data_IF_059651502517
#
_entry.id   IF_059651502517
#
_cell.length_a   1.000
_cell.length_b   1.000
_cell.length_c   1.000
_cell.angle_alpha   90.00
_cell.angle_beta   90.00
_cell.angle_gamma   90.00
#
_symmetry.space_group_name_H-M   'P 1'
#
loop_
_entity.id
_entity.type
_entity.pdbx_description
1 polymer ?
#
# COMPACT_ATOMS: atom_id res chain seq x y z
N UNK A 1 -8.83 20.82 -12.00
CA UNK A 1 -7.95 20.63 -12.83
C UNK A 1 -8.21 19.61 -13.24
N UNK A 2 -7.09 20.18 -14.55
CA UNK A 2 -6.77 19.01 -15.89
C UNK A 2 -5.76 17.73 -15.38
N UNK A 3 -6.54 16.37 -15.98
CA UNK A 3 -6.27 15.21 -15.58
C UNK A 3 -5.04 14.90 -16.88
N UNK A 4 -4.12 14.90 -16.82
CA UNK A 4 -3.06 14.17 -17.95
C UNK A 4 -2.81 12.90 -18.01
N UNK A 5 -3.30 11.94 -19.64
CA UNK A 5 -2.19 10.57 -19.19
C UNK A 5 -1.12 10.63 -19.16
N UNK A 6 -0.02 10.25 -18.62
CA UNK A 6 1.01 10.30 -18.42
C UNK A 6 1.48 9.58 -19.56
N UNK A 7 1.29 8.05 -19.12
CA UNK A 7 2.02 6.63 -19.58
C UNK A 7 1.18 5.48 -19.34
N UNK A 8 1.89 4.82 -19.89
CA UNK A 8 1.10 3.12 -19.79
C UNK A 8 2.47 1.87 -19.61
N UNK A 9 2.19 0.92 -18.81
CA UNK A 9 2.53 -0.46 -19.02
C UNK A 9 1.42 -1.57 -18.51
N UNK A 10 2.50 -2.84 -18.56
CA UNK A 10 1.27 -3.54 -18.28
C UNK A 10 2.33 -4.39 -17.15
N UNK A 11 1.88 -4.80 -16.20
CA UNK A 11 1.49 -5.24 -14.56
C UNK A 11 1.30 -6.98 -14.74
N UNK A 12 1.99 -8.06 -14.40
CA UNK A 12 1.88 -9.13 -14.52
C UNK A 12 1.33 -9.68 -12.90
N UNK A 13 -0.16 -10.02 -12.79
CA UNK A 13 -0.19 -10.37 -11.16
C UNK A 13 -1.03 -12.14 -11.73
N UNK A 14 -0.51 -13.01 -10.93
CA UNK A 14 -0.93 -14.59 -10.89
C UNK A 14 -1.23 -14.80 -12.35
N UNK A 15 -0.12 -14.76 -13.19
CA UNK A 15 0.18 -14.89 -14.81
C UNK A 15 -1.14 -14.12 -15.76
N UNK A 16 -1.47 -12.93 -14.96
CA UNK A 16 -2.45 -12.41 -16.25
C UNK A 16 -1.84 -10.84 -16.41
N UNK A 17 -2.15 -10.57 -17.03
CA UNK A 17 -1.40 -9.04 -17.92
C UNK A 17 -2.31 -8.26 -17.27
N UNK A 18 -2.25 -7.10 -16.31
CA UNK A 18 -2.90 -5.81 -16.14
C UNK A 18 -2.74 -4.90 -16.96
N UNK A 19 -2.98 -3.54 -16.98
CA UNK A 19 -2.74 -2.51 -18.17
C UNK A 19 -2.65 -1.71 -16.74
N UNK A 20 -1.16 -1.21 -16.47
CA UNK A 20 -1.14 0.33 -15.96
C UNK A 20 -1.43 1.06 -16.71
N UNK A 21 -2.60 2.45 -16.57
CA UNK A 21 -2.50 3.69 -16.90
C UNK A 21 -2.07 4.43 -15.82
N UNK A 22 -1.05 5.42 -16.03
CA UNK A 22 -0.51 6.34 -15.21
C UNK A 22 -1.08 7.67 -15.98
N UNK A 23 -1.94 8.67 -14.63
CA UNK A 23 -2.14 9.71 -15.06
C UNK A 23 -1.70 10.55 -13.92
N UNK A 24 -2.10 12.18 -14.23
CA UNK A 24 -1.10 13.30 -13.64
C UNK A 24 -1.64 14.61 -13.51
N UNK A 25 -2.21 15.43 -12.50
CA UNK A 25 -2.85 16.58 -12.01
C UNK A 25 -1.63 16.83 -11.21
N UNK A 26 -2.05 18.34 -11.71
CA UNK A 26 -1.17 19.46 -10.95
C UNK A 26 -1.81 20.20 -9.71
N UNK A 27 -1.25 20.47 -8.48
CA UNK A 27 -1.75 21.46 -7.39
C UNK A 27 -1.08 22.78 -7.41
N UNK A 28 -1.16 23.61 -8.27
CA UNK A 28 0.06 24.65 -8.17
C UNK A 28 0.25 24.97 -7.01
N UNK A 29 -0.66 25.50 -6.22
CA UNK A 29 -0.71 26.46 -5.15
C UNK A 29 0.11 25.56 -3.85
N UNK A 30 -0.07 24.41 -4.07
CA UNK A 30 0.42 23.27 -3.14
C UNK A 30 2.15 23.16 -3.17
N UNK A 31 2.36 23.37 -4.67
CA UNK A 31 3.48 22.71 -5.66
C UNK A 31 3.78 21.09 -5.22
N UNK A 32 2.46 20.54 -5.64
CA UNK A 32 1.90 19.01 -5.70
C UNK A 32 1.39 18.54 -7.01
N UNK A 33 2.13 17.53 -7.19
CA UNK A 33 1.57 16.68 -8.38
C UNK A 33 1.06 14.87 -7.91
N UNK A 34 -0.46 14.96 -7.88
CA UNK A 34 -1.11 13.89 -8.00
C UNK A 34 -1.42 12.70 -8.81
N UNK A 35 -0.53 11.92 -8.57
CA UNK A 35 -0.26 10.75 -10.09
C UNK A 35 -1.25 9.70 -9.34
N UNK A 36 -2.46 9.25 -10.98
CA UNK A 36 -3.13 8.26 -10.67
C UNK A 36 -2.80 6.84 -11.35
N UNK A 37 -3.11 5.98 -10.32
CA UNK A 37 -3.13 4.88 -10.44
C UNK A 37 -3.98 3.57 -11.30
N UNK A 38 -4.26 3.89 -12.90
CA UNK A 38 -5.37 3.32 -13.12
C UNK A 38 -5.56 2.12 -13.71
N UNK A 39 -6.21 1.27 -13.78
CA UNK A 39 -6.78 0.28 -14.67
C UNK A 39 -8.66 0.04 -14.55
N UNK A 40 -8.88 -0.30 -15.85
CA UNK A 40 -10.37 -0.20 -16.23
C UNK A 40 -10.98 -1.49 -14.94
N UNK A 41 -10.25 -2.66 -14.77
CA UNK A 41 -11.05 -3.76 -13.68
C UNK A 41 -10.76 -3.72 -12.64
N UNK A 42 -9.91 -2.96 -12.07
CA UNK A 42 -9.74 -2.84 -10.98
C UNK A 42 -10.04 -1.76 -9.92
N UNK A 43 -10.01 -0.34 -10.58
CA UNK A 43 -10.25 0.82 -9.95
C UNK A 43 -11.23 1.72 -10.75
N UNK A 44 -11.95 1.08 -11.49
CA UNK A 44 -13.12 1.91 -12.33
C UNK A 44 -14.54 1.47 -11.74
N UNK A 45 -14.66 1.72 -10.51
CA UNK A 45 -16.01 0.99 -9.62
C UNK A 45 -16.35 1.88 -8.50
N UNK A 46 -17.52 2.27 -8.32
CA UNK A 46 -18.18 2.80 -7.57
C UNK A 46 -17.84 3.36 -6.32
N UNK A 47 -17.46 1.48 -5.44
CA UNK A 47 -17.06 1.97 -4.39
C UNK A 47 -15.61 1.42 -4.19
N UNK A 48 -14.65 2.02 -3.14
CA UNK A 48 -13.32 1.56 -2.46
C UNK A 48 -12.81 -0.13 -2.67
N UNK A 49 -14.03 -0.45 -1.61
CA UNK A 49 -13.69 -1.92 -1.01
C UNK A 49 -14.24 -2.83 -1.58
N UNK A 50 -15.76 -2.38 -1.90
CA UNK A 50 -16.83 -2.92 -1.63
C UNK A 50 -18.24 -2.72 -2.89
N UNK A 51 -19.09 -3.17 -3.37
CA UNK A 51 -19.96 -3.28 -4.09
C UNK A 51 -20.87 -2.55 -3.36
N UNK A 52 -22.15 -1.97 -4.19
CA UNK A 52 -23.48 -1.24 -3.65
C UNK A 52 -24.08 -2.21 -2.64
N UNK A 53 -24.16 -2.92 -2.47
CA UNK A 53 -24.36 -4.21 -1.50
C UNK A 53 -23.83 -4.29 -0.23
N UNK A 54 -22.27 -3.86 -0.23
CA UNK A 54 -21.61 -3.66 0.74
C UNK A 54 -21.38 -5.37 0.29
N UNK A 55 -20.91 -5.72 -0.29
CA UNK A 55 -19.83 -6.78 -0.57
C UNK A 55 -18.88 -6.57 -1.04
N UNK A 56 -17.55 -7.48 -0.17
CA UNK A 56 -16.35 -7.12 -0.27
C UNK A 56 -15.82 -7.49 -1.78
N UNK A 57 -14.86 -6.77 -2.60
CA UNK A 57 -14.67 -7.27 -3.79
C UNK A 57 -13.45 -8.60 -3.32
N UNK A 58 -14.10 -9.40 -4.16
CA UNK A 58 -13.23 -10.67 -4.01
C UNK A 58 -11.40 -10.71 -4.41
N UNK A 59 -11.47 -9.84 -5.42
CA UNK A 59 -10.21 -9.43 -5.72
C UNK A 59 -9.39 -8.13 -4.91
N UNK A 60 -9.90 -7.89 -3.84
CA UNK A 60 -8.71 -6.96 -3.06
C UNK A 60 -7.78 -7.13 -2.67
N UNK A 61 -7.13 -8.52 -3.00
CA UNK A 61 -5.70 -8.60 -2.51
C UNK A 61 -5.02 -8.63 -4.13
N UNK A 62 -5.60 -8.82 -4.93
CA UNK A 62 -5.19 -8.36 -6.25
C UNK A 62 -4.86 -6.91 -6.61
N UNK A 63 -5.97 -5.87 -5.81
CA UNK A 63 -5.95 -4.51 -6.41
C UNK A 63 -5.06 -3.73 -5.80
N UNK A 64 -4.46 -4.49 -4.20
CA UNK A 64 -3.42 -4.29 -3.22
C UNK A 64 -2.27 -4.07 -3.76
N UNK A 65 -1.87 -5.71 -4.69
CA UNK A 65 -0.88 -5.75 -5.17
C UNK A 65 -0.12 -4.66 -6.72
N UNK A 66 -1.57 -4.66 -7.22
CA UNK A 66 -1.55 -3.79 -8.43
C UNK A 66 -0.98 -2.26 -8.18
N UNK A 67 -1.97 -1.61 -7.04
CA UNK A 67 -1.80 -0.36 -6.65
C UNK A 67 -0.16 -0.09 -5.74
N UNK A 68 0.45 -1.16 -5.38
CA UNK A 68 1.41 -0.67 -4.43
C UNK A 68 2.60 -0.97 -6.13
N UNK A 69 2.48 -1.96 -6.89
CA UNK A 69 3.31 -2.15 -7.89
C UNK A 69 3.33 -1.07 -9.00
N UNK A 70 2.27 -0.41 -9.10
CA UNK A 70 2.09 0.57 -10.37
C UNK A 70 2.64 1.76 -9.21
N UNK A 71 2.74 1.70 -8.31
CA UNK A 71 3.07 3.23 -7.61
C UNK A 71 4.50 3.55 -7.86
N UNK A 72 4.87 1.88 -7.30
CA UNK A 72 6.76 2.01 -7.42
C UNK A 72 7.12 1.94 -8.92
N UNK A 73 6.12 1.43 -9.86
CA UNK A 73 6.83 1.75 -11.18
C UNK A 73 6.68 3.21 -11.87
N UNK A 74 5.64 3.71 -11.60
CA UNK A 74 5.55 5.23 -11.34
C UNK A 74 6.84 5.89 -11.21
N UNK A 75 7.22 5.47 -9.90
CA UNK A 75 8.63 6.32 -9.15
C UNK A 75 9.24 6.00 -9.99
N UNK A 76 9.86 4.93 -10.17
CA UNK A 76 11.01 4.17 -11.26
C UNK A 76 11.17 5.19 -12.80
N UNK A 77 9.87 5.09 -13.42
CA UNK A 77 9.68 5.52 -14.30
C UNK A 77 9.91 7.10 -14.88
N UNK A 78 9.60 8.11 -13.73
CA UNK A 78 9.98 9.30 -13.65
C UNK A 78 11.17 9.91 -12.56
N UNK A 79 11.91 8.70 -12.64
CA UNK A 79 13.35 8.30 -12.45
C UNK A 79 13.67 9.34 -10.85
N UNK A 80 12.60 9.08 -10.14
CA UNK A 80 12.27 10.07 -8.66
C UNK A 80 13.23 9.21 -7.91
N UNK A 81 13.96 9.96 -7.22
CA UNK A 81 14.68 9.28 -5.72
C UNK A 81 14.16 9.92 -4.56
N UNK A 82 12.99 9.21 -4.03
CA UNK A 82 12.14 9.46 -2.91
C UNK A 82 13.36 9.27 -1.25
N UNK A 83 13.23 9.87 -0.47
CA UNK A 83 13.83 9.91 0.96
C UNK A 83 13.30 9.21 1.64
N UNK A 84 11.44 10.07 1.54
CA UNK A 84 10.39 9.33 2.19
C UNK A 84 9.40 8.61 2.04
N UNK A 85 8.62 7.51 1.58
CA UNK A 85 7.06 6.79 1.25
C UNK A 85 6.34 6.89 2.71
N UNK A 86 5.55 7.91 2.27
CA UNK A 86 4.50 7.47 3.32
C UNK A 86 3.48 7.09 2.86
N UNK A 87 3.29 5.94 3.26
CA UNK A 87 1.88 5.06 3.00
C UNK A 87 0.61 5.15 3.94
N UNK A 88 -0.57 5.39 3.05
CA UNK A 88 -1.58 5.71 4.12
C UNK A 88 -3.07 4.61 3.74
N UNK A 89 -3.48 3.86 4.91
CA UNK A 89 -4.45 3.18 4.84
C UNK A 89 -3.77 1.36 4.12
N UNK A 90 -4.68 0.64 4.67
CA UNK A 90 -4.64 -0.71 3.97
C UNK A 90 -4.24 -1.13 2.22
N UNK A 91 -4.52 -0.49 1.39
CA UNK A 91 -4.69 -0.48 0.27
C UNK A 91 -2.71 -0.30 -0.06
N UNK A 92 -2.34 0.40 0.39
CA UNK A 92 -0.53 0.66 0.23
C UNK A 92 0.02 0.17 1.24
N UNK A 93 -0.53 -1.14 2.03
CA UNK A 93 0.00 -1.83 3.05
C UNK A 93 0.92 -2.68 2.67
N UNK A 94 1.56 -2.98 1.36
CA UNK A 94 2.36 -3.51 0.95
C UNK A 94 3.58 -3.47 0.39
N UNK A 95 4.08 -1.50 0.47
CA UNK A 95 4.94 -1.22 -0.16
C UNK A 95 5.95 -1.34 0.40
N UNK A 96 6.33 -1.69 1.96
CA UNK A 96 7.50 -1.56 2.37
C UNK A 96 8.02 -2.87 2.21
N UNK A 97 7.46 -3.74 2.54
CA UNK A 97 7.58 -5.61 1.96
C UNK A 97 8.16 -5.31 0.52
N UNK A 98 7.61 -4.54 -0.62
CA UNK A 98 8.07 -4.93 -2.07
C UNK A 98 9.28 -3.94 -2.06
N UNK A 99 9.28 -2.89 -1.41
CA UNK A 99 10.61 -2.14 -1.35
C UNK A 99 11.46 -2.53 -0.54
N UNK A 100 11.98 -2.94 0.26
CA UNK A 100 12.53 -4.24 0.73
C UNK A 100 13.11 -5.86 0.36
N UNK A 101 12.04 -6.06 -0.65
CA UNK A 101 12.31 -7.71 -1.33
C UNK A 101 12.32 -7.50 -2.90
N UNK A 102 11.50 -6.95 -3.19
CA UNK A 102 11.07 -6.88 -4.95
C UNK A 102 12.49 -6.21 -5.72
N UNK A 103 12.17 -4.46 -4.70
CA UNK A 103 13.12 -3.40 -4.95
C UNK A 103 14.16 -3.21 -4.53
N UNK A 104 14.79 -4.39 -3.74
CA UNK A 104 16.15 -3.95 -2.80
C UNK A 104 16.91 -3.66 -3.38
N UNK A 105 17.40 -3.95 -4.73
CA UNK A 105 18.49 -3.22 -5.21
C UNK A 105 18.39 -2.10 -6.26
N UNK A 106 17.21 -1.86 -6.45
CA UNK A 106 16.20 -0.45 -7.66
C UNK A 106 17.09 0.83 -6.85
N UNK A 107 17.83 1.49 -7.69
CA UNK A 107 18.73 2.67 -7.34
C UNK A 107 17.62 3.67 -7.06
N UNK A 108 16.46 3.45 -7.32
CA UNK A 108 15.29 4.61 -7.14
C UNK A 108 14.93 4.78 -5.64
N UNK A 109 14.62 3.59 -5.18
CA UNK A 109 13.74 2.80 -3.88
C UNK A 109 14.53 2.23 -2.87
N UNK A 110 15.94 2.07 -3.07
CA UNK A 110 16.79 1.54 -1.73
C UNK A 110 16.94 2.15 -0.96
N UNK A 111 16.78 2.94 -0.93
CA UNK A 111 17.05 4.14 0.36
C UNK A 111 16.18 5.01 0.81
N UNK A 112 15.05 4.91 0.44
CA UNK A 112 14.14 4.95 0.98
C UNK A 112 13.70 4.81 1.98
N UNK A 113 12.94 5.71 2.91
CA UNK A 113 12.36 5.22 4.09
C UNK A 113 10.77 5.15 4.18
N UNK A 114 10.38 4.09 4.97
CA UNK A 114 8.83 4.07 4.62
C UNK A 114 7.83 4.07 6.01
N UNK A 115 7.41 5.30 5.92
CA UNK A 115 6.53 5.68 6.66
C UNK A 115 4.83 4.81 6.59
N UNK A 116 4.09 4.33 7.71
CA UNK A 116 2.62 3.72 7.29
C UNK A 116 2.19 4.17 8.65
N UNK A 117 0.86 4.85 7.82
CA UNK A 117 -0.32 5.37 8.85
C UNK A 117 -1.42 4.38 8.59
N UNK A 118 -1.82 4.21 9.92
CA UNK A 118 -2.83 3.24 10.18
C UNK A 118 -4.29 3.80 10.58
N UNK A 119 -5.09 3.77 9.61
CA UNK A 119 -6.50 4.32 9.59
C UNK A 119 -7.48 3.11 10.34
N UNK A 120 -8.72 3.96 10.71
CA UNK A 120 -9.87 2.86 10.97
C UNK A 120 -10.69 2.98 9.49
N UNK A 121 -9.86 1.96 8.96
CA UNK A 121 -10.67 1.61 7.64
C UNK A 121 -10.58 -0.04 7.25
N UNK A 122 -10.82 -0.67 8.46
CA UNK A 122 -10.94 -2.03 8.65
C UNK A 122 -11.86 -2.58 7.07
N UNK A 123 -11.12 -3.65 6.38
CA UNK A 123 -12.13 -4.58 5.80
C UNK A 123 -12.50 -5.78 6.87
N UNK A 124 -13.73 -6.43 6.23
CA UNK A 124 -14.02 -7.14 7.18
C UNK A 124 -13.82 -8.60 7.03
N UNK A 125 -13.71 -9.14 5.58
CA UNK A 125 -13.64 -10.47 5.09
C UNK A 125 -12.04 -10.63 4.87
N UNK A 126 -11.25 -11.59 5.16
CA UNK A 126 -9.99 -12.03 4.79
C UNK A 126 -10.07 -12.21 2.97
N UNK A 127 -8.48 -11.69 3.10
CA UNK A 127 -8.18 -11.92 1.46
C UNK A 127 -8.15 -13.16 1.11
N UNK A 128 -8.14 -13.22 -0.27
CA UNK A 128 -8.00 -14.71 -0.87
C UNK A 128 -6.50 -15.27 -0.19
N UNK A 129 -7.15 -16.40 -0.38
CA UNK A 129 -6.48 -17.63 1.04
C UNK A 129 -4.81 -17.60 0.21
N UNK A 130 -4.93 -17.20 -1.48
CA UNK A 130 -3.57 -17.56 -1.63
C UNK A 130 -2.76 -16.31 -2.12
N UNK A 131 -3.04 -14.92 -1.52
CA UNK A 131 -2.69 -13.82 -1.28
C UNK A 131 -0.85 -14.13 -0.89
N UNK A 132 -0.62 -15.23 0.01
CA UNK A 132 1.03 -15.38 0.30
C UNK A 132 1.90 -15.91 -0.87
N UNK A 133 0.72 -16.98 -1.69
CA UNK A 133 1.68 -17.72 -3.19
C UNK A 133 2.00 -16.88 -3.60
N UNK A 134 0.94 -15.46 -3.88
CA UNK A 134 1.26 -14.43 -4.88
C UNK A 134 2.24 -13.28 -4.62
N UNK A 135 2.54 -13.38 -3.56
CA UNK A 135 3.64 -12.31 -2.85
C UNK A 135 4.82 -13.19 -3.12
N UNK A 136 4.82 -14.42 -3.09
CA UNK A 136 6.35 -14.86 -3.01
C UNK A 136 6.59 -14.78 -4.42
N UNK A 137 6.01 -15.33 -5.47
CA UNK A 137 5.58 -15.46 -7.01
C UNK A 137 6.80 -14.19 -7.55
N UNK A 138 5.69 -12.45 -6.88
CA UNK A 138 6.63 -11.54 -6.97
C UNK A 138 8.20 -10.78 -6.25
N UNK A 139 8.73 -12.32 -5.67
CA UNK A 139 10.01 -12.73 -4.42
C UNK A 139 10.15 -12.31 -3.52
N UNK A 140 9.05 -12.42 -2.56
CA UNK A 140 8.81 -12.02 -1.23
C UNK A 140 9.55 -13.36 -0.79
N UNK A 141 10.29 -13.73 0.39
CA UNK A 141 10.73 -14.93 1.20
C UNK A 141 9.90 -15.46 2.15
N UNK A 142 9.99 -16.64 2.19
CA UNK A 142 8.91 -17.66 3.09
C UNK A 142 8.88 -16.96 4.65
N UNK A 143 10.04 -16.40 4.99
CA UNK A 143 10.49 -16.10 6.28
C UNK A 143 9.32 -14.69 6.48
N UNK A 144 9.25 -14.06 4.99
CA UNK A 144 8.65 -12.72 5.02
C UNK A 144 7.19 -13.05 5.81
N UNK A 145 6.69 -14.20 5.22
CA UNK A 145 5.36 -14.20 4.98
C UNK A 145 4.58 -14.92 5.65
N UNK A 146 5.46 -15.29 6.95
CA UNK A 146 4.89 -16.03 8.39
C UNK A 146 3.29 -15.69 8.56
N UNK A 147 3.09 -14.04 8.67
CA UNK A 147 2.12 -13.69 9.12
C UNK A 147 0.88 -14.11 8.03
N UNK A 148 1.16 -13.51 7.44
CA UNK A 148 0.08 -13.52 6.11
C UNK A 148 -0.38 -14.58 5.95
N UNK A 149 0.54 -15.56 5.83
CA UNK A 149 0.39 -16.95 5.70
C UNK A 149 -0.97 -17.30 6.66
N UNK A 150 -0.50 -17.29 7.54
CA UNK A 150 -1.65 -17.34 9.35
C UNK A 150 -2.79 -16.67 8.96
N UNK A 151 -2.54 -15.48 8.87
CA UNK A 151 -3.78 -14.52 8.77
C UNK A 151 -3.52 -13.40 7.66
N UNK A 152 -4.97 -13.53 6.65
CA UNK A 152 -4.87 -12.92 5.70
C UNK A 152 -6.15 -11.40 5.91
N UNK A 153 -6.40 -11.47 6.94
CA UNK A 153 -7.15 -10.43 7.78
C UNK A 153 -6.96 -9.19 7.26
N UNK A 154 -7.84 -8.11 7.35
CA UNK A 154 -6.99 -6.49 8.27
C UNK A 154 -5.62 -6.49 9.12
N UNK A 155 -6.08 -7.28 9.96
CA UNK A 155 -5.17 -7.39 11.20
C UNK A 155 -3.33 -8.03 10.83
N UNK A 156 -3.67 -8.95 9.49
CA UNK A 156 -2.77 -9.77 9.01
C UNK A 156 -2.07 -8.95 8.56
N UNK A 157 -2.24 -8.56 7.40
CA UNK A 157 -1.86 -7.43 6.32
C UNK A 157 -1.70 -5.88 7.30
N UNK A 158 -1.94 -5.68 8.14
CA UNK A 158 -1.42 -4.65 8.85
C UNK A 158 0.03 -5.14 9.35
N UNK A 159 0.07 -5.61 10.36
CA UNK A 159 1.12 -6.27 11.29
C UNK A 159 2.13 -6.90 10.32
N UNK A 160 1.50 -7.03 8.79
CA UNK A 160 3.49 -7.69 7.99
C UNK A 160 3.46 -5.78 7.06
N UNK A 161 2.53 -4.62 7.42
CA UNK A 161 3.01 -3.58 6.63
C UNK A 161 4.17 -3.07 8.13
N UNK A 162 3.76 -3.16 9.12
CA UNK A 162 4.70 -2.38 10.76
C UNK A 162 5.70 -2.95 10.55
N UNK A 163 5.97 -4.72 10.22
CA UNK A 163 7.48 -5.05 10.60
C UNK A 163 8.03 -4.81 9.29
N UNK A 164 7.44 -4.22 8.31
CA UNK A 164 8.57 -3.70 7.17
C UNK A 164 8.25 -2.13 7.26
N UNK A 165 8.54 -1.64 7.81
CA UNK A 165 8.14 -0.22 8.09
C UNK A 165 8.93 0.37 8.50
N UNK A 166 10.03 1.41 8.39
CA UNK A 166 10.75 2.11 9.31
C UNK A 166 9.85 3.25 10.37
N UNK A 167 8.75 3.74 10.41
CA UNK A 167 8.00 3.98 10.93
C UNK A 167 6.58 4.40 10.87
N UNK A 168 5.64 4.37 12.06
CA UNK A 168 4.60 4.41 12.41
C UNK A 168 3.60 5.32 12.58
N UNK A 169 2.33 5.42 11.98
CA UNK A 169 1.84 6.39 12.33
C UNK A 169 0.04 6.32 12.75
N UNK A 170 -0.11 6.51 13.84
CA UNK A 170 -1.94 6.37 14.21
C UNK A 170 -2.07 7.74 13.43
N UNK A 171 -2.82 7.21 12.34
CA UNK A 171 -3.27 8.12 11.80
C UNK A 171 -5.06 8.46 11.89
N UNK A 172 -5.73 7.48 12.64
CA UNK A 172 -7.33 8.04 13.28
C UNK A 172 -7.45 7.73 15.00
N UNK A 173 -7.97 8.45 15.37
CA UNK A 173 -8.04 8.57 17.14
C UNK A 173 -8.30 7.45 17.37
N UNK A 174 -9.10 6.51 16.87
CA UNK A 174 -9.58 4.83 17.03
C UNK A 174 -9.04 4.67 16.05
N UNK A 175 -8.10 3.19 16.09
CA UNK A 175 -7.76 2.00 15.10
C UNK A 175 -7.85 0.68 15.85
N UNK A 176 -8.06 -0.19 15.17
CA UNK A 176 -8.19 -1.38 15.90
C UNK A 176 -7.45 -2.12 16.65
N UNK A 177 -8.05 -2.75 17.90
CA UNK A 177 -7.31 -2.96 19.28
C UNK A 177 -6.18 -3.80 19.21
N UNK A 178 -6.05 -4.60 18.36
CA UNK A 178 -5.17 -6.03 18.06
C UNK A 178 -4.18 -5.33 17.07
N UNK A 179 -4.19 -4.25 16.42
CA UNK A 179 -3.08 -3.57 15.75
C UNK A 179 -2.74 -2.45 16.87
N UNK A 180 -3.14 -1.87 17.54
CA UNK A 180 -2.96 -1.01 18.25
C UNK A 180 -1.48 -1.51 19.42
N UNK A 181 -2.30 -2.90 19.95
CA UNK A 181 -1.78 -3.76 20.64
C UNK A 181 -0.03 -4.39 19.97
N UNK A 182 -0.41 -4.78 18.80
CA UNK A 182 0.91 -5.21 18.22
C UNK A 182 1.94 -3.99 18.16
N UNK A 183 1.94 -2.99 17.61
CA UNK A 183 2.85 -2.10 17.15
C UNK A 183 3.34 -1.04 18.68
N UNK A 184 2.15 -1.42 20.01
CA UNK A 184 3.00 -0.61 21.13
C UNK A 184 3.71 -1.71 21.62
N UNK A 185 3.58 -2.85 21.52
CA UNK A 185 4.41 -3.73 21.86
C UNK A 185 5.72 -3.75 21.23
N UNK A 186 6.02 -3.37 19.46
CA UNK A 186 7.26 -3.21 19.09
C UNK A 186 8.49 -2.47 19.53
N UNK A 187 9.42 -2.70 20.10
CA UNK A 187 10.83 -1.85 20.29
C UNK A 187 11.24 -0.99 19.75
N UNK A 188 11.66 -1.25 18.61
CA UNK A 188 12.58 -1.20 17.49
C UNK A 188 11.49 -0.47 16.65
N UNK A 189 10.24 -0.58 16.17
CA UNK A 189 9.43 0.66 15.63
C UNK A 189 9.30 1.85 16.11
N UNK A 190 9.86 3.27 15.76
CA UNK A 190 8.73 4.34 16.10
C UNK A 190 7.56 4.41 15.69
N UNK A 191 7.05 5.00 16.74
CA UNK A 191 5.64 5.09 16.66
C UNK A 191 4.72 6.35 17.52
N UNK A 192 4.14 7.28 16.36
CA UNK A 192 3.72 7.90 16.52
C UNK A 192 1.96 7.84 16.89
N UNK A 193 1.52 8.61 17.86
CA UNK A 193 -0.03 8.10 18.41
C UNK A 193 -0.62 8.99 17.75
N UNK A 194 -1.78 9.01 17.87
CA UNK A 194 -2.83 10.10 17.07
C UNK A 194 -2.55 11.67 17.54
N UNK A 195 -2.21 12.25 16.82
CA UNK A 195 -2.24 14.02 17.00
C UNK A 195 -3.56 14.74 15.80
N UNK A 196 -4.09 15.81 16.89
CA UNK A 196 -5.27 16.15 16.17
C UNK A 196 -4.93 16.94 14.96
N UNK A 197 -5.49 17.52 14.45
CA UNK A 197 -5.78 18.59 13.13
C UNK A 197 -4.79 19.85 13.74
N UNK A 198 -5.16 20.25 15.14
CA UNK A 198 -4.46 21.73 15.53
C UNK A 198 -3.31 21.31 16.09
N UNK A 199 -2.53 19.90 16.43
CA UNK A 199 -1.27 19.67 16.61
C UNK A 199 -0.32 19.97 15.28
N UNK A 200 -0.63 20.11 13.83
CA UNK A 200 0.19 20.12 13.07
C UNK A 200 0.63 21.90 12.23
N UNK A 201 -0.02 22.67 13.18
CA UNK A 201 0.31 24.15 12.85
C UNK A 201 1.57 24.18 13.42
#
# INVERSE_FOLDING_TARGET
>A
HEVIRLSGMNLIIDDTDHPLIIKVASIQSARMQVYFIDNEDFFQRKSTVSDENGNEYEDNDDRSIFYVRGVLETVKKLRWIPDVIHCHGWMSALTALYIKRMYADDPCLRNAKIVYSIYNDDFKNPLNKDFATKLKADGAKEADLKLIKADTSFVGLTKLAIDFADGVIQGSETINQEVLDYISAKKDTPFLPYQSPETYM
#
